data_IF_581747827027
#
_entry.id   IF_581747827027
#
_cell.length_a   1.000
_cell.length_b   1.000
_cell.length_c   1.000
_cell.angle_alpha   90.00
_cell.angle_beta   90.00
_cell.angle_gamma   90.00
#
_symmetry.space_group_name_H-M   'P 1'
#
loop_
_entity.id
_entity.type
_entity.pdbx_description
1 polymer ?
#
# COMPACT_ATOMS: atom_id res chain seq x y z
N UNK A 1 13.52 38.96 -36.99
CA UNK A 1 14.19 38.39 -37.31
C UNK A 1 13.36 36.71 -37.30
N UNK A 2 12.77 36.17 -38.69
CA UNK A 2 13.73 36.13 -39.73
C UNK A 2 14.46 35.07 -39.88
N UNK A 3 14.79 34.15 -40.34
CA UNK A 3 14.38 33.61 -41.75
C UNK A 3 13.17 32.50 -41.95
N UNK A 4 12.33 31.68 -42.72
CA UNK A 4 12.29 31.57 -44.18
C UNK A 4 13.17 30.72 -44.88
N UNK A 5 13.09 29.82 -45.64
CA UNK A 5 11.81 29.07 -46.58
C UNK A 5 11.80 27.56 -46.82
N UNK A 6 10.59 27.10 -46.94
CA UNK A 6 10.40 26.58 -48.67
C UNK A 6 11.10 25.26 -49.03
N UNK A 7 10.66 24.44 -50.01
CA UNK A 7 9.45 23.97 -50.90
C UNK A 7 9.29 22.18 -51.10
N UNK A 8 8.07 21.80 -51.41
CA UNK A 8 7.52 21.85 -52.34
C UNK A 8 7.03 21.21 -53.27
N UNK A 9 6.02 20.09 -53.83
CA UNK A 9 5.65 19.20 -54.63
C UNK A 9 5.57 17.84 -54.45
N UNK A 10 4.63 17.15 -54.02
CA UNK A 10 3.50 16.91 -55.28
C UNK A 10 3.96 15.49 -56.65
N UNK A 11 3.10 14.83 -56.99
CA UNK A 11 3.76 13.97 -57.90
C UNK A 11 2.45 12.75 -57.74
N UNK A 12 1.90 12.21 -58.89
CA UNK A 12 0.28 11.71 -59.20
C UNK A 12 0.77 10.48 -60.63
N UNK A 13 -0.47 9.42 -60.00
CA UNK A 13 -0.59 8.58 -61.28
C UNK A 13 0.49 7.23 -60.96
N UNK A 14 -0.18 6.06 -61.66
CA UNK A 14 -1.20 5.59 -61.55
C UNK A 14 -1.48 3.74 -62.23
N UNK A 15 -2.56 3.45 -62.22
CA UNK A 15 -3.16 2.23 -62.86
C UNK A 15 -2.65 1.30 -63.31
N UNK A 16 -3.74 -0.32 -63.08
CA UNK A 16 -4.11 -1.37 -63.50
C UNK A 16 -3.07 -2.50 -64.54
N UNK A 17 -3.84 -3.57 -63.75
CA UNK A 17 -4.03 -4.61 -64.85
C UNK A 17 -3.09 -5.72 -64.87
N UNK A 18 -3.79 -7.25 -65.21
CA UNK A 18 -3.49 -8.44 -65.14
C UNK A 18 -3.85 -9.43 -64.46
N UNK A 19 -4.91 -9.81 -64.79
CA UNK A 19 -5.91 -11.78 -64.80
C UNK A 19 -5.14 -12.48 -65.33
N UNK A 20 -4.67 -13.32 -65.32
CA UNK A 20 -4.62 -14.89 -66.16
C UNK A 20 -4.48 -16.04 -65.47
N UNK A 21 -5.46 -17.07 -66.36
CA UNK A 21 -5.70 -18.12 -65.86
C UNK A 21 -4.39 -19.50 -65.59
N UNK A 22 -4.87 -20.30 -64.76
CA UNK A 22 -4.52 -21.87 -65.19
C UNK A 22 -3.13 -22.72 -64.96
N UNK A 23 -3.12 -23.86 -63.45
CA UNK A 23 -2.95 -25.01 -64.53
C UNK A 23 -3.43 -25.90 -63.19
N UNK A 24 -3.80 -27.03 -62.83
CA UNK A 24 -4.59 -28.10 -61.90
C UNK A 24 -2.60 -28.78 -61.34
N UNK A 25 -2.73 -28.83 -60.30
CA UNK A 25 -2.53 -29.96 -59.54
C UNK A 25 -2.89 -30.77 -58.35
N UNK A 26 -3.07 -32.00 -58.28
CA UNK A 26 -3.59 -32.92 -57.60
C UNK A 26 -2.88 -33.63 -56.52
N UNK A 27 -3.25 -33.80 -55.41
CA UNK A 27 -3.60 -34.54 -54.41
C UNK A 27 -2.51 -34.68 -53.18
N UNK A 28 -2.86 -34.25 -51.88
CA UNK A 28 -2.46 -35.47 -50.69
C UNK A 28 -3.38 -34.61 -48.99
N UNK A 29 -4.59 -35.33 -49.36
CA UNK A 29 -5.36 -35.39 -48.04
C UNK A 29 -4.96 -35.95 -47.04
N UNK A 30 -3.79 -35.08 -46.36
CA UNK A 30 -2.96 -35.35 -45.34
C UNK A 30 -3.68 -35.63 -43.87
N UNK A 31 -4.87 -36.63 -43.59
CA UNK A 31 -5.51 -36.94 -42.34
C UNK A 31 -4.79 -36.96 -41.46
N UNK A 32 -4.96 -35.60 -40.56
CA UNK A 32 -4.06 -35.06 -39.17
C UNK A 32 -5.39 -36.25 -38.14
N UNK A 33 -4.22 -37.29 -37.56
CA UNK A 33 -5.33 -38.17 -37.08
C UNK A 33 -5.48 -37.51 -35.57
N UNK A 34 -6.67 -36.84 -35.44
CA UNK A 34 -7.24 -36.48 -34.06
C UNK A 34 -6.53 -37.38 -32.96
N UNK A 35 -5.20 -36.39 -32.21
CA UNK A 35 -4.84 -36.97 -31.20
C UNK A 35 -5.84 -37.22 -30.00
N UNK A 36 -6.43 -38.31 -29.56
CA UNK A 36 -7.42 -38.59 -28.42
C UNK A 36 -7.21 -37.41 -27.20
N UNK A 37 -8.29 -36.78 -26.76
CA UNK A 37 -9.23 -36.26 -25.80
C UNK A 37 -8.76 -37.19 -24.38
N UNK A 38 -7.58 -37.35 -24.59
CA UNK A 38 -7.48 -37.66 -22.87
C UNK A 38 -8.54 -36.73 -22.05
N UNK A 39 -9.29 -37.22 -21.06
CA UNK A 39 -10.11 -37.19 -20.54
C UNK A 39 -8.82 -36.19 -19.67
N UNK A 40 -8.58 -34.95 -19.05
CA UNK A 40 -8.12 -34.17 -17.68
C UNK A 40 -8.88 -34.46 -16.99
N UNK A 41 -7.86 -35.71 -16.05
CA UNK A 41 -7.98 -36.31 -14.79
C UNK A 41 -8.48 -35.09 -13.87
N UNK A 42 -9.70 -34.69 -13.11
CA UNK A 42 -9.72 -33.92 -12.41
C UNK A 42 -8.52 -33.61 -11.88
N UNK A 43 -7.86 -32.53 -11.61
CA UNK A 43 -7.12 -32.17 -10.42
C UNK A 43 -7.62 -32.83 -9.11
N UNK A 44 -6.82 -33.31 -8.66
CA UNK A 44 -7.01 -33.92 -6.88
C UNK A 44 -7.15 -32.17 -6.60
N UNK A 45 -8.04 -32.37 -5.49
CA UNK A 45 -9.01 -30.89 -4.65
C UNK A 45 -7.62 -30.34 -3.80
N UNK A 46 -6.98 -29.41 -4.23
CA UNK A 46 -5.65 -28.41 -3.64
C UNK A 46 -5.63 -28.18 -2.39
N UNK A 47 -7.44 -28.09 -1.72
CA UNK A 47 -8.07 -28.23 -0.37
C UNK A 47 -8.45 -29.33 0.09
N UNK A 48 -8.40 -30.25 -0.49
CA UNK A 48 -8.71 -31.71 0.25
C UNK A 48 -7.87 -31.92 1.53
N UNK A 49 -8.66 -32.11 2.46
CA UNK A 49 -8.18 -32.02 3.73
C UNK A 49 -7.96 -31.01 4.94
N UNK A 50 -8.32 -29.51 3.99
CA UNK A 50 -8.45 -28.48 4.82
C UNK A 50 -9.85 -28.42 5.86
N UNK A 51 -9.94 -28.46 7.22
CA UNK A 51 -10.77 -28.40 8.00
C UNK A 51 -11.35 -27.45 8.36
N UNK A 52 -12.30 -27.06 9.05
CA UNK A 52 -13.42 -26.25 9.54
C UNK A 52 -11.93 -25.18 10.52
N UNK A 53 -12.17 -23.90 10.51
CA UNK A 53 -10.94 -22.93 10.97
C UNK A 53 -9.29 -23.39 10.69
N UNK A 54 -9.04 -23.94 9.75
CA UNK A 54 -8.10 -23.40 8.87
C UNK A 54 -7.89 -22.64 8.04
N UNK A 55 -6.30 -21.59 8.18
CA UNK A 55 -6.34 -20.43 7.27
C UNK A 55 -5.29 -20.72 6.10
N UNK A 56 -5.51 -21.11 5.61
CA UNK A 56 -4.59 -21.21 4.40
C UNK A 56 -4.00 -19.79 3.74
N UNK A 57 -2.89 -20.12 3.53
CA UNK A 57 -2.06 -18.59 2.99
C UNK A 57 -1.79 -18.94 1.57
N UNK A 58 -1.94 -18.21 0.69
CA UNK A 58 -1.64 -17.81 -0.77
C UNK A 58 -0.38 -16.98 -0.71
N UNK A 59 0.78 -16.87 -1.07
CA UNK A 59 1.64 -15.92 -1.89
C UNK A 59 1.55 -15.39 -3.19
N UNK A 60 1.17 -14.19 -3.73
CA UNK A 60 1.09 -13.74 -5.22
C UNK A 60 2.03 -13.14 -5.54
N UNK A 61 2.58 -12.83 -6.51
CA UNK A 61 3.61 -11.97 -6.79
C UNK A 61 3.32 -11.24 -8.11
N UNK A 62 3.42 -10.35 -8.29
CA UNK A 62 3.81 -9.36 -9.19
C UNK A 62 5.22 -8.64 -10.24
N UNK A 63 5.13 -9.19 -11.23
CA UNK A 63 6.24 -7.98 -11.59
C UNK A 63 6.26 -7.32 -13.02
N UNK A 64 6.57 -6.69 -13.02
CA UNK A 64 6.47 -5.34 -14.20
C UNK A 64 7.56 -6.04 -15.19
N UNK A 65 7.42 -6.68 -16.30
CA UNK A 65 8.93 -7.30 -17.41
C UNK A 65 8.01 -6.85 -18.55
N UNK A 66 7.59 -5.87 -19.12
CA UNK A 66 6.60 -5.20 -20.40
C UNK A 66 5.47 -5.89 -20.07
N UNK A 67 5.59 -6.98 -20.35
CA UNK A 67 4.10 -7.45 -19.97
C UNK A 67 3.62 -7.70 -18.02
N UNK A 68 2.53 -7.51 -17.23
CA UNK A 68 2.61 -8.02 -16.05
C UNK A 68 2.44 -9.54 -15.57
N UNK A 69 3.40 -9.96 -15.01
CA UNK A 69 3.80 -11.20 -14.60
C UNK A 69 3.44 -11.66 -13.57
N UNK A 70 2.15 -12.15 -12.72
CA UNK A 70 1.73 -13.19 -12.25
C UNK A 70 1.84 -14.36 -11.70
N UNK A 71 2.29 -15.12 -10.39
CA UNK A 71 2.65 -16.40 -9.89
C UNK A 71 1.99 -16.29 -8.54
N UNK A 72 1.41 -17.41 -8.42
CA UNK A 72 0.76 -17.89 -6.77
C UNK A 72 1.03 -18.92 -6.31
N UNK A 73 1.56 -19.27 -4.77
CA UNK A 73 1.75 -20.51 -4.55
C UNK A 73 0.40 -20.77 -2.93
N UNK A 74 0.36 -21.62 -2.48
CA UNK A 74 -0.55 -21.78 -1.68
C UNK A 74 1.31 -22.27 -0.51
N UNK A 75 0.84 -22.29 0.33
CA UNK A 75 2.00 -22.37 1.46
C UNK A 75 1.56 -23.90 2.14
N UNK A 76 0.96 -24.82 1.90
CA UNK A 76 0.20 -25.77 2.28
C UNK A 76 0.72 -26.98 0.87
N UNK A 77 1.06 -26.41 -0.37
CA UNK A 77 1.02 -26.94 -1.69
C UNK A 77 2.06 -26.06 -2.61
N UNK A 78 2.82 -26.18 -2.05
CA UNK A 78 4.48 -25.49 -2.74
C UNK A 78 4.93 -26.12 -3.68
N UNK A 79 4.69 -27.25 -3.90
CA UNK A 79 5.26 -28.26 -5.42
C UNK A 79 3.89 -27.59 -6.39
N UNK A 80 2.94 -27.07 -6.59
CA UNK A 80 1.70 -26.55 -7.35
C UNK A 80 1.38 -25.31 -7.79
N UNK A 81 2.46 -24.30 -7.93
CA UNK A 81 2.73 -22.85 -8.31
C UNK A 81 1.45 -22.79 -9.75
N UNK A 82 0.94 -21.47 -9.07
CA UNK A 82 0.10 -21.31 -10.55
C UNK A 82 0.51 -20.31 -11.32
N UNK A 83 0.57 -19.85 -12.52
CA UNK A 83 1.30 -18.47 -13.31
C UNK A 83 0.07 -18.21 -14.12
N UNK A 84 -0.15 -16.61 -14.60
CA UNK A 84 -0.47 -15.77 -15.79
C UNK A 84 0.43 -15.02 -16.34
N UNK A 85 0.12 -14.85 -16.99
CA UNK A 85 0.85 -13.46 -17.71
C UNK A 85 0.10 -12.73 -18.32
N UNK A 86 -0.22 -11.11 -17.69
CA UNK A 86 -0.76 -9.60 -18.68
C UNK A 86 -0.70 -8.94 -19.51
N UNK A 87 -1.11 -9.20 -20.76
CA UNK A 87 -0.80 -8.14 -21.97
C UNK A 87 -0.85 -6.85 -21.11
N UNK A 88 0.67 -5.84 -20.98
CA UNK A 88 0.41 -4.19 -20.59
C UNK A 88 -0.87 -3.72 -20.28
N UNK A 89 -1.64 -3.72 -22.38
CA UNK A 89 -2.22 -2.91 -22.51
C UNK A 89 -3.61 -3.44 -21.70
N UNK A 90 -3.84 -5.02 -21.54
CA UNK A 90 -4.96 -5.34 -21.12
C UNK A 90 -4.92 -4.69 -19.44
N UNK A 91 -3.96 -4.14 -18.80
CA UNK A 91 -4.05 -3.60 -17.40
C UNK A 91 -3.71 -1.79 -17.09
N UNK A 92 -3.35 -1.84 -18.20
CA UNK A 92 -2.92 -0.25 -18.37
C UNK A 92 -3.84 0.68 -18.15
N UNK A 93 -4.91 0.21 -18.87
CA UNK A 93 -6.65 1.14 -18.72
C UNK A 93 -7.01 1.69 -17.08
N UNK A 94 -7.55 -0.12 -16.46
CA UNK A 94 -7.43 0.17 -15.11
C UNK A 94 -6.43 0.76 -14.15
N UNK A 95 -5.81 0.45 -14.13
CA UNK A 95 -4.25 1.23 -13.34
C UNK A 95 -4.17 2.79 -13.78
N UNK A 96 -4.34 3.18 -15.34
CA UNK A 96 -4.54 4.56 -15.14
C UNK A 96 -5.42 5.28 -14.65
N UNK A 97 -7.16 4.53 -14.79
CA UNK A 97 -7.91 5.01 -13.91
C UNK A 97 -7.69 5.21 -12.25
N UNK A 98 -7.46 4.11 -11.59
CA UNK A 98 -7.02 4.10 -10.43
C UNK A 98 -5.93 5.75 -10.13
N UNK A 99 -5.23 5.84 -10.78
CA UNK A 99 -3.93 6.73 -10.76
C UNK A 99 -4.90 8.23 -10.46
N UNK A 100 -5.82 8.24 -12.14
CA UNK A 100 -6.64 9.25 -11.56
C UNK A 100 -8.19 9.64 -10.35
N UNK A 101 -7.72 8.57 -9.88
CA UNK A 101 -9.13 8.40 -8.94
C UNK A 101 -8.05 8.54 -7.34
N UNK A 102 -6.84 8.71 -6.74
CA UNK A 102 -5.95 8.49 -6.21
C UNK A 102 -5.37 10.39 -5.73
N UNK A 103 -5.59 10.66 -4.30
CA UNK A 103 -5.06 11.57 -3.87
C UNK A 103 -3.86 12.36 -4.47
N UNK A 104 -2.76 11.36 -4.78
CA UNK A 104 -1.42 11.48 -5.15
C UNK A 104 -1.31 11.93 -5.95
N UNK A 105 -0.86 13.16 -6.68
CA UNK A 105 -0.36 13.60 -7.76
C UNK A 105 0.20 12.60 -9.02
N UNK A 106 -0.38 13.08 -9.75
CA UNK A 106 -0.15 12.73 -11.41
C UNK A 106 1.36 13.55 -11.87
N UNK A 107 1.83 13.09 -12.52
CA UNK A 107 2.90 13.57 -13.78
C UNK A 107 2.70 15.46 -13.57
N UNK A 108 3.33 16.28 -13.37
CA UNK A 108 3.13 17.33 -13.59
C UNK A 108 2.15 18.23 -12.58
N UNK A 109 1.39 17.32 -11.68
CA UNK A 109 0.58 17.92 -11.13
C UNK A 109 1.00 18.18 -9.71
N UNK A 110 0.26 19.02 -9.05
CA UNK A 110 0.64 19.48 -7.56
C UNK A 110 -0.14 18.51 -6.18
N UNK A 111 0.35 19.01 -5.40
CA UNK A 111 -0.92 18.33 -3.97
C UNK A 111 -2.24 18.83 -4.15
N UNK A 112 -2.23 20.27 -4.46
CA UNK A 112 -3.82 20.75 -4.40
C UNK A 112 -4.48 20.35 -5.28
N UNK A 113 -3.92 20.58 -6.81
CA UNK A 113 -4.60 20.32 -8.04
C UNK A 113 -4.99 18.28 -7.50
N UNK A 114 -3.68 17.50 -7.20
CA UNK A 114 -4.29 15.56 -6.78
C UNK A 114 -5.44 15.90 -6.26
N UNK A 115 -5.83 16.79 -5.37
CA UNK A 115 -6.50 16.34 -3.91
C UNK A 115 -8.32 17.31 -4.43
N UNK A 116 -7.87 18.01 -5.31
CA UNK A 116 -9.08 18.24 -5.78
C UNK A 116 -10.05 17.95 -7.15
N UNK A 117 -8.66 17.15 -7.97
CA UNK A 117 -9.22 15.95 -9.01
C UNK A 117 -9.74 14.74 -7.90
N UNK A 118 -9.22 14.36 -7.14
CA UNK A 118 -9.48 13.04 -5.94
C UNK A 118 -10.99 13.42 -5.50
N UNK A 119 -11.00 14.34 -4.82
CA UNK A 119 -12.11 14.75 -3.83
C UNK A 119 -13.34 15.33 -4.13
N UNK A 120 -12.65 16.39 -5.29
CA UNK A 120 -13.94 17.13 -6.06
C UNK A 120 -14.91 16.03 -6.89
N UNK A 121 -14.95 15.05 -7.28
CA UNK A 121 -15.92 14.22 -8.14
C UNK A 121 -14.99 12.61 -8.57
N UNK A 122 -14.22 12.32 -7.89
CA UNK A 122 -12.84 11.01 -8.21
C UNK A 122 -13.88 10.20 -7.99
N UNK A 123 -13.18 9.40 -8.85
CA UNK A 123 -14.26 7.86 -8.45
C UNK A 123 -14.29 7.12 -7.24
N UNK A 124 -13.63 7.34 -6.30
CA UNK A 124 -13.44 7.07 -4.80
C UNK A 124 -14.46 7.85 -4.14
N UNK A 125 -15.05 8.51 -3.97
CA UNK A 125 -16.29 9.73 -4.12
C UNK A 125 -17.31 9.66 -4.02
N UNK A 126 -18.01 8.42 -5.31
CA UNK A 126 -18.82 8.07 -5.74
C UNK A 126 -19.15 6.63 -5.49
N UNK A 127 -20.12 6.54 -4.91
CA UNK A 127 -19.90 4.55 -4.79
C UNK A 127 -20.79 4.06 -5.73
N UNK A 128 -21.06 4.61 -7.29
CA UNK A 128 -21.14 3.71 -8.41
C UNK A 128 -20.01 3.89 -9.45
N UNK A 129 -19.51 4.47 -9.05
CA UNK A 129 -18.14 4.97 -9.87
C UNK A 129 -16.91 4.26 -9.21
N UNK A 130 -17.28 4.30 -8.13
CA UNK A 130 -15.99 3.25 -7.17
C UNK A 130 -16.03 1.98 -7.03
N UNK A 131 -17.46 1.07 -7.18
CA UNK A 131 -17.85 0.18 -7.56
C UNK A 131 -17.38 -0.18 -9.38
N UNK A 132 -17.87 0.41 -9.73
CA UNK A 132 -17.57 0.04 -11.11
C UNK A 132 -15.46 0.11 -11.59
N UNK A 133 -15.05 0.88 -10.30
CA UNK A 133 -13.64 0.75 -10.75
C UNK A 133 -12.91 -0.29 -9.91
N UNK A 134 -13.77 -1.11 -9.10
CA UNK A 134 -13.32 -1.86 -7.94
C UNK A 134 -13.61 -3.26 -8.98
N UNK A 135 -14.67 -3.35 -9.66
CA UNK A 135 -15.11 -4.58 -10.02
C UNK A 135 -14.00 -4.61 -11.27
N UNK A 136 -13.38 -3.59 -12.54
CA UNK A 136 -12.74 -3.41 -13.13
C UNK A 136 -10.92 -4.08 -12.75
N UNK A 137 -10.85 -3.60 -11.62
CA UNK A 137 -9.33 -4.02 -10.50
C UNK A 137 -9.49 -5.40 -10.06
N UNK A 138 -10.76 -6.08 -10.04
CA UNK A 138 -10.38 -7.50 -9.83
C UNK A 138 -10.04 -8.63 -10.80
N UNK A 139 -9.98 -7.80 -12.34
CA UNK A 139 -9.18 -8.56 -13.29
C UNK A 139 -7.59 -8.54 -13.04
N UNK A 140 -7.06 -7.72 -12.24
CA UNK A 140 -5.54 -8.00 -11.63
C UNK A 140 -5.52 -9.53 -11.20
N UNK A 141 -6.56 -10.31 -10.44
CA UNK A 141 -6.25 -11.34 -9.59
C UNK A 141 -6.43 -12.39 -11.08
N UNK A 142 -5.35 -13.68 -11.26
CA UNK A 142 -5.62 -14.45 -11.92
C UNK A 142 -6.67 -15.20 -11.27
N UNK A 143 -8.08 -15.66 -13.06
CA UNK A 143 -9.01 -16.48 -12.97
C UNK A 143 -8.95 -18.16 -11.83
N UNK A 144 -7.73 -18.49 -12.54
CA UNK A 144 -8.05 -19.82 -11.82
C UNK A 144 -7.64 -19.71 -10.00
N UNK A 145 -7.02 -18.47 -9.54
CA UNK A 145 -6.97 -18.10 -8.59
C UNK A 145 -7.92 -17.76 -7.51
N UNK A 146 -8.67 -16.90 -8.56
CA UNK A 146 -10.25 -16.59 -7.91
C UNK A 146 -11.31 -18.14 -7.59
N UNK A 147 -11.37 -18.75 -8.73
CA UNK A 147 -11.32 -20.00 -8.29
C UNK A 147 -11.09 -21.10 -7.24
N UNK A 148 -9.96 -20.73 -7.04
CA UNK A 148 -9.68 -21.74 -5.73
C UNK A 148 -10.10 -21.06 -4.40
N UNK A 149 -10.26 -19.23 -4.37
CA UNK A 149 -10.78 -18.95 -3.47
C UNK A 149 -11.76 -18.93 -2.92
N UNK A 150 -12.98 -18.72 -4.11
CA UNK A 150 -14.53 -19.08 -4.33
C UNK A 150 -14.66 -20.22 -3.78
N UNK A 151 -13.80 -21.38 -4.20
CA UNK A 151 -14.13 -23.20 -3.19
C UNK A 151 -13.70 -22.76 -2.14
N UNK A 152 -12.89 -22.28 -1.28
CA UNK A 152 -12.46 -22.23 -0.12
C UNK A 152 -13.65 -21.18 1.06
N UNK A 153 -14.10 -20.10 0.09
CA UNK A 153 -14.94 -19.01 1.10
C UNK A 153 -16.34 -19.73 1.01
N UNK A 154 -16.63 -20.39 -0.04
CA UNK A 154 -17.83 -21.05 0.13
C UNK A 154 -18.12 -22.26 0.99
N UNK A 155 -17.23 -22.73 1.48
CA UNK A 155 -16.73 -24.25 2.57
C UNK A 155 -16.42 -23.32 3.84
N UNK A 156 -16.83 -21.85 4.08
CA UNK A 156 -16.78 -21.04 5.30
C UNK A 156 -15.07 -20.72 5.71
N UNK A 157 -14.14 -21.56 4.74
CA UNK A 157 -12.93 -21.25 5.27
C UNK A 157 -12.40 -19.67 4.72
N UNK A 158 -11.58 -18.98 5.36
CA UNK A 158 -10.59 -17.96 5.56
C UNK A 158 -9.88 -18.33 4.83
N UNK A 159 -9.01 -17.99 4.01
CA UNK A 159 -7.59 -17.92 3.36
C UNK A 159 -7.06 -16.52 3.44
N UNK A 160 -5.75 -16.38 3.46
CA UNK A 160 -5.11 -15.42 3.82
C UNK A 160 -4.41 -15.08 2.13
N UNK A 161 -4.38 -13.75 1.92
CA UNK A 161 -3.74 -13.35 0.93
C UNK A 161 -2.20 -12.60 0.93
N UNK A 162 -1.07 -13.07 0.72
CA UNK A 162 0.28 -12.71 1.18
C UNK A 162 0.76 -11.77 -0.53
N UNK A 163 0.09 -10.28 -0.72
CA UNK A 163 0.41 -10.42 -1.59
C UNK A 163 2.08 -9.21 -1.73
N UNK A 164 2.34 -9.85 -3.53
CA UNK A 164 4.03 -8.56 -3.30
C UNK A 164 3.60 -7.92 -4.47
N UNK A 165 3.10 -6.76 -4.32
CA UNK A 165 3.20 -6.10 -5.65
C UNK A 165 4.36 -5.79 -6.64
N UNK A 166 3.84 -5.62 -8.02
CA UNK A 166 5.18 -4.59 -8.76
C UNK A 166 5.01 -3.20 -8.95
N UNK A 167 5.49 -2.42 -9.49
CA UNK A 167 5.84 -0.86 -9.14
C UNK A 167 4.54 -0.29 -9.97
N UNK A 168 3.65 -1.11 -10.95
CA UNK A 168 2.59 -0.72 -11.54
C UNK A 168 1.41 -0.94 -10.53
N UNK A 169 1.21 -1.74 -9.53
CA UNK A 169 0.40 -2.45 -9.05
C UNK A 169 0.74 -2.27 -7.56
N UNK A 170 1.36 -1.21 -6.62
CA UNK A 170 1.86 -1.14 -5.54
C UNK A 170 0.71 -0.23 -4.96
N UNK A 171 -0.18 0.57 -5.62
CA UNK A 171 -1.01 1.46 -5.07
C UNK A 171 -2.63 0.44 -5.12
N UNK A 172 -3.06 -0.72 -5.66
CA UNK A 172 -3.52 -1.39 -6.08
C UNK A 172 -4.35 -1.74 -4.67
N UNK A 173 -5.83 -0.89 -4.18
CA UNK A 173 -6.46 -1.84 -2.96
C UNK A 173 -7.24 -3.35 -2.80
N UNK A 174 -6.15 -4.25 -2.73
CA UNK A 174 -6.11 -5.34 -2.72
C UNK A 174 -7.82 -5.72 -2.05
N UNK A 175 -7.38 -5.37 -0.57
CA UNK A 175 -8.24 -5.39 0.52
C UNK A 175 -10.36 -5.06 -0.41
N UNK A 176 -9.68 -4.00 -1.36
CA UNK A 176 -10.91 -3.31 -1.89
C UNK A 176 -11.55 -3.93 -2.65
N UNK A 177 -11.10 -4.82 -3.79
CA UNK A 177 -10.97 -5.69 -4.88
C UNK A 177 -12.44 -6.41 -4.06
N UNK A 178 -13.27 -7.29 -5.62
CA UNK A 178 -14.32 -7.46 -5.37
C UNK A 178 -14.56 -9.21 -5.62
N UNK A 179 -14.65 -10.47 -5.02
CA UNK A 179 -14.79 -11.56 -5.23
C UNK A 179 -16.14 -12.24 -6.48
N UNK A 180 -16.34 -12.89 -6.56
CA UNK A 180 -17.07 -13.42 -7.99
C UNK A 180 -18.83 -12.97 -6.90
N UNK A 181 -19.13 -13.46 -5.90
CA UNK A 181 -20.22 -12.85 -5.53
C UNK A 181 -20.31 -11.42 -5.27
N UNK A 182 -19.44 -10.53 -5.67
CA UNK A 182 -19.39 -9.21 -5.51
C UNK A 182 -19.21 -8.44 -4.34
N UNK A 183 -18.85 -9.21 -3.37
CA UNK A 183 -18.63 -8.66 -1.71
C UNK A 183 -17.14 -8.77 -1.98
N UNK A 184 -16.33 -7.97 -1.18
CA UNK A 184 -15.03 -7.35 -1.07
C UNK A 184 -14.20 -8.57 -0.36
N UNK A 185 -13.12 -8.69 -1.23
CA UNK A 185 -11.96 -9.58 -0.57
C UNK A 185 -12.23 -8.97 0.87
N UNK A 186 -12.21 -8.18 1.12
CA UNK A 186 -11.67 -7.70 3.06
C UNK A 186 -12.93 -8.78 3.87
N UNK A 187 -13.73 -8.53 2.96
CA UNK A 187 -14.64 -9.39 4.16
C UNK A 187 -14.78 -11.13 4.15
N UNK A 188 -14.29 -11.16 3.11
CA UNK A 188 -14.28 -13.03 3.05
C UNK A 188 -12.63 -13.82 3.10
N UNK A 189 -11.50 -13.01 2.92
CA UNK A 189 -10.55 -13.26 3.12
C UNK A 189 -9.68 -12.23 4.00
N UNK A 190 -8.36 -12.49 4.39
CA UNK A 190 -7.02 -11.88 5.27
C UNK A 190 -6.06 -11.53 3.92
N UNK A 191 -6.00 -9.96 3.77
CA UNK A 191 -5.12 -9.48 2.96
C UNK A 191 -4.35 -8.66 3.64
N UNK A 192 -3.24 -9.21 3.21
CA UNK A 192 -1.72 -8.36 3.93
C UNK A 192 -0.60 -8.30 2.26
N UNK A 193 0.03 -7.40 2.77
CA UNK A 193 1.53 -7.30 1.97
C UNK A 193 2.60 -8.23 2.38
N UNK A 194 3.58 -8.68 0.76
CA UNK A 194 4.64 -9.79 1.63
C UNK A 194 5.73 -9.23 0.99
N UNK A 195 6.61 -8.53 2.29
CA UNK A 195 8.02 -7.70 1.67
C UNK A 195 8.91 -8.65 0.83
N UNK A 196 10.30 -8.32 -0.01
CA UNK A 196 10.96 -8.84 -0.49
C UNK A 196 11.36 -9.97 0.17
N UNK A 197 12.01 -10.88 -0.36
CA UNK A 197 12.22 -12.08 0.24
C UNK A 197 13.86 -11.97 0.20
N UNK A 198 14.46 -10.73 -0.16
CA UNK A 198 15.93 -10.79 0.05
C UNK A 198 15.87 -9.64 1.24
N UNK A 199 14.40 -9.20 1.64
CA UNK A 199 14.42 -8.05 3.03
C UNK A 199 14.01 -9.22 4.12
N UNK A 200 13.00 -9.96 3.88
CA UNK A 200 12.34 -10.85 5.00
C UNK A 200 13.12 -11.82 5.41
N UNK A 201 13.99 -12.51 4.43
CA UNK A 201 15.11 -13.90 4.88
C UNK A 201 16.55 -13.00 4.45
N UNK A 202 16.33 -12.13 4.71
CA UNK A 202 17.85 -11.60 5.34
C UNK A 202 18.76 -12.30 6.16
N UNK A 203 19.94 -12.63 6.29
CA UNK A 203 20.87 -13.34 7.37
C UNK A 203 20.97 -12.25 8.34
N UNK A 204 21.33 -11.11 8.38
CA UNK A 204 21.44 -10.20 9.00
C UNK A 204 20.30 -9.95 10.00
N UNK A 205 19.03 -10.04 8.93
CA UNK A 205 17.54 -9.75 10.16
C UNK A 205 17.40 -10.62 11.36
N UNK A 206 16.90 -9.85 12.28
CA UNK A 206 16.35 -10.69 13.30
C UNK A 206 15.32 -10.20 14.05
N UNK A 207 14.31 -11.00 13.96
CA UNK A 207 12.71 -10.44 14.40
C UNK A 207 12.87 -10.43 15.42
N UNK A 208 12.41 -8.81 16.08
CA UNK A 208 12.00 -8.45 17.56
C UNK A 208 11.00 -9.24 18.32
N UNK A 209 11.07 -9.76 19.46
CA UNK A 209 10.05 -10.40 20.15
C UNK A 209 8.93 -9.84 20.74
N UNK A 210 7.86 -10.39 20.19
CA UNK A 210 6.43 -9.85 20.70
C UNK A 210 6.42 -10.03 22.13
N UNK A 211 5.67 -8.75 22.97
CA UNK A 211 5.14 -9.03 24.54
C UNK A 211 4.49 -7.77 24.62
N UNK A 212 3.08 -8.44 24.60
CA UNK A 212 1.65 -7.54 24.44
C UNK A 212 2.30 -6.30 25.70
N UNK A 213 2.73 -6.19 27.01
CA UNK A 213 2.62 -5.09 28.47
C UNK A 213 4.05 -4.82 27.64
N UNK A 214 5.15 -4.65 26.59
CA UNK A 214 6.13 -4.15 26.74
C UNK A 214 5.73 -2.66 26.92
N UNK A 215 6.78 -1.57 26.41
CA UNK A 215 6.84 -0.15 26.22
C UNK A 215 6.22 0.09 24.61
N UNK A 216 5.54 0.96 24.44
CA UNK A 216 5.34 2.03 23.03
C UNK A 216 6.18 2.86 22.86
N UNK A 217 6.65 2.91 21.93
CA UNK A 217 8.01 4.25 21.40
C UNK A 217 6.43 5.09 20.46
N UNK A 218 6.38 6.51 20.66
CA UNK A 218 5.21 7.52 20.19
C UNK A 218 6.02 8.32 19.03
N UNK A 219 5.52 8.74 18.06
CA UNK A 219 5.69 9.68 17.35
C UNK A 219 4.44 11.00 16.97
N UNK A 220 3.75 11.06 17.32
CA UNK A 220 2.18 11.60 16.94
C UNK A 220 2.12 13.09 16.97
N UNK A 221 2.11 13.19 15.54
CA UNK A 221 1.79 14.44 14.73
C UNK A 221 3.42 15.54 15.39
N UNK A 222 4.51 14.96 15.10
CA UNK A 222 5.76 15.67 15.83
C UNK A 222 5.83 16.96 15.01
N UNK A 223 6.12 18.27 15.72
CA UNK A 223 6.52 19.83 15.62
C UNK A 223 7.89 19.68 14.77
N UNK A 224 7.73 19.88 13.48
CA UNK A 224 8.66 19.92 12.23
C UNK A 224 9.23 21.44 12.70
N UNK A 225 10.78 21.22 12.52
CA UNK A 225 11.32 22.40 12.95
C UNK A 225 11.52 23.52 11.91
N UNK A 226 11.14 24.65 11.46
CA UNK A 226 10.74 25.67 11.05
C UNK A 226 9.29 25.46 9.86
N UNK A 227 8.36 24.58 10.56
CA UNK A 227 7.21 24.22 9.84
C UNK A 227 6.11 25.26 10.75
N UNK A 228 4.97 25.94 10.47
CA UNK A 228 4.27 26.36 11.65
C UNK A 228 3.22 25.03 11.35
N UNK A 229 1.98 25.26 12.30
CA UNK A 229 0.32 24.34 12.06
C UNK A 229 0.02 24.29 10.96
N UNK A 230 -0.26 25.35 10.14
CA UNK A 230 -1.16 25.32 8.97
C UNK A 230 -0.18 25.54 7.71
N UNK A 231 0.91 24.87 7.65
CA UNK A 231 2.24 24.73 6.80
C UNK A 231 2.02 23.23 5.70
N UNK A 232 3.02 22.95 4.99
CA UNK A 232 3.29 21.69 4.25
C UNK A 232 3.65 20.75 5.20
N UNK A 233 4.42 20.93 6.28
CA UNK A 233 4.55 19.95 6.92
C UNK A 233 3.94 20.93 8.31
N UNK A 234 2.84 21.25 8.22
CA UNK A 234 2.34 21.58 10.13
C UNK A 234 1.54 20.30 10.91
N UNK A 235 0.31 20.56 11.42
CA UNK A 235 -0.57 19.58 12.07
C UNK A 235 -0.95 18.60 11.22
N UNK A 236 -0.54 17.36 11.77
CA UNK A 236 -1.89 16.59 10.64
C UNK A 236 -3.08 16.06 11.64
N UNK A 237 -2.86 16.27 12.92
CA UNK A 237 -4.29 15.81 13.87
C UNK A 237 -4.68 16.81 14.09
N UNK A 238 -4.70 18.24 13.96
CA UNK A 238 -4.92 19.22 14.18
C UNK A 238 -4.79 19.66 15.91
N UNK A 239 -5.63 20.00 16.81
CA UNK A 239 -5.81 20.58 18.14
C UNK A 239 -6.15 18.83 18.71
N UNK A 240 -5.78 18.22 19.51
CA UNK A 240 -6.16 17.06 20.31
C UNK A 240 -7.22 17.42 21.75
N UNK A 241 -8.29 17.96 21.61
CA UNK A 241 -8.97 18.09 22.76
C UNK A 241 -8.68 16.86 23.91
N UNK A 242 -8.86 17.53 25.08
CA UNK A 242 -9.32 16.81 26.40
C UNK A 242 -10.51 15.92 26.60
N UNK A 243 -10.27 14.44 26.75
CA UNK A 243 -11.36 13.66 26.90
C UNK A 243 -11.82 13.57 25.43
N UNK A 244 -11.14 13.47 24.17
CA UNK A 244 -11.10 12.82 22.77
C UNK A 244 -10.67 11.37 22.95
N UNK A 245 -10.97 10.78 22.24
CA UNK A 245 -10.74 9.40 21.72
C UNK A 245 -8.92 9.43 21.96
N UNK A 246 -8.41 10.34 20.88
CA UNK A 246 -7.10 10.12 20.93
C UNK A 246 -6.38 10.44 22.05
N UNK A 247 -6.87 11.58 23.07
CA UNK A 247 -6.43 11.68 24.11
C UNK A 247 -6.66 10.25 25.36
N UNK A 248 -7.42 9.78 24.46
CA UNK A 248 -7.82 8.00 25.64
C UNK A 248 -7.26 7.41 25.34
N UNK A 249 -6.70 7.48 24.07
CA UNK A 249 -5.57 6.22 23.54
C UNK A 249 -4.54 6.35 24.00
N UNK A 250 -3.64 7.92 24.36
CA UNK A 250 -2.98 8.46 25.31
C UNK A 250 -2.87 7.82 26.69
N UNK A 251 -4.46 7.94 27.46
CA UNK A 251 -4.11 7.79 28.89
C UNK A 251 -4.05 5.79 29.05
N UNK A 252 -4.66 5.22 28.08
CA UNK A 252 -4.91 3.99 27.95
C UNK A 252 -3.01 3.19 27.68
N UNK A 253 -2.64 3.83 26.90
CA UNK A 253 -0.89 3.66 27.03
C UNK A 253 -0.42 3.95 28.46
N UNK A 254 -0.76 4.80 29.22
CA UNK A 254 0.08 5.53 30.05
C UNK A 254 1.31 4.86 30.30
N UNK A 255 2.03 4.49 31.41
CA UNK A 255 3.45 4.15 31.68
C UNK A 255 4.21 3.53 30.33
N UNK A 256 3.10 2.51 29.79
CA UNK A 256 3.80 1.86 28.20
C UNK A 256 4.39 2.97 27.33
N UNK A 257 3.71 4.33 27.27
CA UNK A 257 4.12 5.19 26.33
C UNK A 257 5.80 6.04 26.32
N UNK A 258 6.33 5.53 25.05
CA UNK A 258 7.87 6.66 25.27
C UNK A 258 7.53 7.65 24.19
N UNK A 259 8.07 8.66 24.34
CA UNK A 259 9.27 8.71 25.31
C UNK A 259 8.09 9.53 26.83
N UNK A 260 8.73 8.74 28.11
CA UNK A 260 8.03 9.15 28.97
C UNK A 260 8.30 10.73 29.26
N UNK A 261 7.54 11.68 30.33
CA UNK A 261 7.62 12.48 31.45
C UNK A 261 7.49 13.86 31.02
N UNK A 262 6.34 13.80 29.67
CA UNK A 262 6.05 15.10 29.20
C UNK A 262 5.29 15.81 30.18
N UNK A 263 5.25 16.86 30.62
CA UNK A 263 3.92 17.70 30.84
C UNK A 263 2.83 18.22 29.63
N UNK A 264 3.12 18.13 28.47
CA UNK A 264 2.57 17.87 27.19
C UNK A 264 1.54 16.73 27.14
N UNK A 265 0.48 16.83 26.42
CA UNK A 265 0.04 15.70 25.63
C UNK A 265 0.92 15.12 24.61
N UNK A 266 0.82 13.84 24.13
CA UNK A 266 1.84 13.10 23.60
C UNK A 266 1.74 13.86 21.99
N UNK A 267 1.36 14.58 21.25
CA UNK A 267 0.85 15.19 20.37
C UNK A 267 1.75 16.59 20.51
N UNK A 268 2.01 16.88 19.29
CA UNK A 268 2.93 17.90 18.92
C UNK A 268 3.99 18.41 19.46
N UNK A 269 4.92 17.45 19.88
CA UNK A 269 6.28 17.18 20.52
C UNK A 269 7.50 17.72 19.54
N UNK A 270 8.09 18.31 20.04
CA UNK A 270 9.42 19.26 19.40
C UNK A 270 10.99 18.10 19.76
N UNK A 271 10.69 17.40 21.03
CA UNK A 271 11.67 16.49 21.81
C UNK A 271 11.28 15.04 20.82
N UNK A 272 10.73 15.03 20.39
CA UNK A 272 10.82 13.62 19.52
C UNK A 272 11.58 13.74 18.30
N UNK A 273 13.31 13.30 17.90
CA UNK A 273 13.75 13.73 17.22
C UNK A 273 14.77 12.35 16.97
N UNK A 274 15.54 12.26 16.46
CA UNK A 274 15.96 10.79 15.85
C UNK A 274 16.66 10.14 17.14
N UNK A 275 17.60 11.01 18.02
CA UNK A 275 18.68 10.45 18.80
C UNK A 275 17.65 10.23 19.91
N UNK A 276 16.61 10.40 20.37
CA UNK A 276 15.75 10.18 21.40
C UNK A 276 14.68 9.11 20.76
N UNK A 277 14.27 8.77 19.76
CA UNK A 277 13.69 7.62 18.84
C UNK A 277 14.58 6.18 19.07
N UNK A 278 15.68 6.34 18.81
CA UNK A 278 16.73 5.29 18.05
C UNK A 278 16.85 4.58 19.50
N UNK A 279 17.27 4.47 20.79
CA UNK A 279 17.50 3.82 21.54
C UNK A 279 15.54 3.51 22.24
N UNK A 280 14.92 3.84 22.18
CA UNK A 280 13.48 3.43 22.74
C UNK A 280 12.98 2.97 21.51
N UNK A 281 13.76 2.78 20.20
CA UNK A 281 12.67 1.62 19.49
C UNK A 281 13.58 0.31 19.09
N UNK A 282 14.73 0.30 20.51
CA UNK A 282 15.60 -0.84 20.23
C UNK A 282 14.73 -1.83 21.62
N UNK A 283 14.31 -1.14 22.53
CA UNK A 283 13.35 -1.70 23.43
C UNK A 283 11.51 -1.44 23.40
N UNK A 284 11.18 -0.99 23.02
CA UNK A 284 10.37 -0.93 22.56
C UNK A 284 9.46 -2.40 21.86
N UNK A 285 8.10 -2.69 21.96
CA UNK A 285 7.52 -3.83 21.84
C UNK A 285 6.28 -3.23 20.41
N UNK A 286 6.14 -1.97 19.95
CA UNK A 286 5.34 -1.01 19.21
C UNK A 286 6.31 0.38 18.75
N UNK A 287 5.84 0.56 17.73
CA UNK A 287 6.09 1.87 17.47
C UNK A 287 5.11 2.44 16.52
N UNK A 288 4.16 3.87 16.65
CA UNK A 288 3.15 4.15 16.20
C UNK A 288 3.74 5.77 15.50
N UNK A 289 4.13 5.94 14.65
CA UNK A 289 4.29 6.86 13.79
C UNK A 289 3.02 7.68 13.42
N UNK A 290 2.67 8.72 13.38
CA UNK A 290 1.54 9.68 13.13
C UNK A 290 2.01 10.99 12.53
N UNK A 291 2.40 11.15 10.99
CA UNK A 291 3.26 12.55 10.70
C UNK A 291 2.98 13.01 8.97
N UNK A 292 4.11 13.41 8.60
CA UNK A 292 4.77 13.25 6.95
C UNK A 292 5.46 12.31 6.68
N UNK A 293 5.55 12.07 5.56
CA UNK A 293 6.54 11.23 5.21
C UNK A 293 6.76 12.44 3.34
N UNK A 294 8.05 12.17 3.21
CA UNK A 294 8.57 12.42 2.23
C UNK A 294 8.90 11.34 0.91
N UNK A 295 8.47 11.21 0.21
CA UNK A 295 8.58 10.19 -0.96
C UNK A 295 10.14 10.94 -1.55
N UNK A 296 10.82 9.65 -2.54
CA UNK A 296 12.06 10.45 -3.25
C UNK A 296 12.34 9.44 -4.58
N UNK A 297 13.25 9.99 -4.98
CA UNK A 297 13.60 9.45 -6.93
C UNK A 297 13.93 7.81 -6.34
N UNK A 298 14.38 7.56 -5.15
CA UNK A 298 14.66 6.05 -4.91
C UNK A 298 14.18 5.43 -3.16
N UNK A 299 13.79 4.21 -3.15
CA UNK A 299 13.13 4.18 -1.58
C UNK A 299 14.08 4.62 -0.96
N UNK A 300 15.40 4.49 -0.47
CA UNK A 300 16.03 4.66 0.27
C UNK A 300 16.25 5.99 0.86
N UNK A 301 15.75 6.95 -0.01
CA UNK A 301 15.35 8.34 0.48
C UNK A 301 13.99 8.59 1.08
N UNK A 302 13.20 7.78 0.88
CA UNK A 302 11.93 7.84 1.28
C UNK A 302 12.43 7.99 3.08
N UNK A 303 11.53 9.44 3.66
CA UNK A 303 12.06 10.15 5.15
C UNK A 303 10.77 10.48 5.53
N UNK A 304 10.97 9.95 7.12
CA UNK A 304 10.27 10.48 8.36
C UNK A 304 10.61 12.22 8.69
N UNK A 305 9.07 12.73 8.97
CA UNK A 305 9.44 14.00 9.17
C UNK A 305 9.31 14.26 11.33
N UNK A 306 10.62 14.71 11.50
CA UNK A 306 10.51 14.58 13.36
C UNK A 306 11.04 16.07 13.80
N UNK A 307 11.47 16.18 15.28
CA UNK A 307 11.47 17.14 15.63
C UNK A 307 13.16 17.69 15.38
N UNK A 308 13.77 16.77 14.64
CA UNK A 308 15.27 17.57 14.33
C UNK A 308 15.71 18.66 13.62
N UNK A 309 16.61 18.94 14.41
CA UNK A 309 17.10 20.62 13.82
C UNK A 309 18.09 20.28 12.73
N UNK A 310 18.76 21.18 12.21
CA UNK A 310 19.84 21.27 11.26
C UNK A 310 20.98 20.72 11.74
N UNK A 311 21.43 20.74 12.95
CA UNK A 311 22.71 20.35 12.96
C UNK A 311 22.86 19.00 13.44
N UNK A 312 21.29 18.17 13.31
CA UNK A 312 21.18 16.59 13.37
C UNK A 312 21.62 16.05 12.60
N UNK A 313 22.58 14.90 13.40
CA UNK A 313 23.16 13.73 11.90
C UNK A 313 22.45 13.52 11.02
N UNK A 314 22.48 13.31 9.64
CA UNK A 314 21.48 12.16 8.92
C UNK A 314 22.60 12.37 7.34
N UNK A 315 21.60 11.26 6.88
CA UNK A 315 21.72 11.24 5.46
C UNK A 315 21.34 12.42 4.42
N UNK A 316 19.78 12.62 4.70
CA UNK A 316 18.92 13.64 4.12
C UNK A 316 19.70 15.49 3.93
N UNK A 317 19.39 16.21 2.74
CA UNK A 317 19.79 17.38 2.87
C UNK A 317 18.59 18.19 3.43
N UNK A 318 18.82 18.88 4.04
CA UNK A 318 18.00 20.12 4.73
C UNK A 318 16.54 20.32 4.14
N UNK A 319 15.47 20.21 4.83
CA UNK A 319 14.08 20.74 4.03
C UNK A 319 13.97 22.24 5.35
N UNK A 320 14.32 23.10 4.65
CA UNK A 320 13.95 24.30 5.65
C UNK A 320 15.02 24.57 6.67
N UNK A 321 14.86 24.55 7.81
CA UNK A 321 15.34 24.10 9.08
C UNK A 321 15.52 22.91 10.21
N UNK A 322 15.51 21.68 9.17
CA UNK A 322 14.68 20.87 9.22
C UNK A 322 15.91 19.45 8.56
N UNK A 323 16.31 18.31 9.59
CA UNK A 323 16.31 17.34 8.89
C UNK A 323 15.54 15.87 8.83
N UNK A 324 14.91 15.38 7.45
CA UNK A 324 14.21 14.32 7.45
C UNK A 324 15.40 13.00 8.05
N UNK A 325 14.33 12.00 8.33
CA UNK A 325 15.08 10.93 9.00
C UNK A 325 14.42 9.61 8.02
N UNK A 326 15.64 9.52 7.04
CA UNK A 326 15.40 8.39 5.74
C UNK A 326 15.50 7.01 6.07
N UNK A 327 14.77 6.49 5.40
CA UNK A 327 15.41 4.84 5.27
C UNK A 327 16.33 4.51 4.75
N UNK A 328 17.42 5.21 4.27
CA UNK A 328 18.55 4.73 4.78
C UNK A 328 19.43 5.15 6.15
N UNK A 329 19.06 6.12 6.83
CA UNK A 329 19.54 6.07 8.18
C UNK A 329 19.12 5.09 9.16
N UNK A 330 17.72 4.46 9.09
CA UNK A 330 17.06 3.71 9.71
C UNK A 330 18.35 2.16 9.55
N UNK A 331 18.11 2.07 7.71
CA UNK A 331 19.15 0.55 7.22
C UNK A 331 20.96 0.26 7.59
N UNK A 332 21.24 1.95 7.40
CA UNK A 332 22.82 2.15 7.59
C UNK A 332 22.98 2.82 8.67
N UNK A 333 22.16 3.34 9.60
CA UNK A 333 22.81 4.04 10.99
C UNK A 333 23.07 5.31 10.49
N UNK A 334 21.96 6.32 11.41
CA UNK A 334 22.24 7.98 11.32
C UNK A 334 23.19 8.38 11.46
N UNK A 335 24.22 7.88 11.51
CA UNK A 335 25.72 8.76 12.37
C UNK A 335 27.11 7.92 10.56
N UNK A 336 26.94 8.65 9.87
CA UNK A 336 27.72 8.44 8.71
C UNK A 336 29.26 7.33 9.32
N UNK A 337 29.80 8.11 10.21
CA UNK A 337 31.20 8.04 10.64
C UNK A 337 31.47 6.65 11.52
N UNK A 338 30.13 6.56 11.92
CA UNK A 338 30.05 4.99 13.04
C UNK A 338 28.53 4.37 12.51
N UNK A 339 28.48 3.77 11.32
CA UNK A 339 27.11 2.96 11.14
C UNK A 339 26.75 1.88 12.10
N UNK A 340 25.00 2.61 12.12
CA UNK A 340 24.89 1.68 13.25
C UNK A 340 23.32 1.15 12.65
N UNK A 341 23.01 0.20 12.00
CA UNK A 341 21.52 -0.35 11.80
C UNK A 341 20.71 -0.18 12.77
N UNK A 342 19.19 0.49 12.64
CA UNK A 342 18.66 0.76 13.77
C UNK A 342 17.76 -0.66 14.62
N UNK A 343 17.42 -1.10 15.41
CA UNK A 343 16.75 -1.61 15.67
C UNK A 343 14.82 -1.07 15.69
N UNK A 344 14.12 -2.35 15.25
CA UNK A 344 13.01 -1.71 15.12
C UNK A 344 12.11 -2.77 16.14
N UNK A 345 11.05 -2.14 17.13
CA UNK A 345 9.86 -2.99 17.40
C UNK A 345 9.09 -4.18 16.60
N UNK A 346 8.59 -5.19 17.30
CA UNK A 346 7.74 -6.60 16.18
C UNK A 346 7.14 -5.81 15.66
N UNK A 347 6.23 -5.00 16.25
CA UNK A 347 4.96 -3.90 15.31
C UNK A 347 5.67 -2.63 15.33
N UNK A 348 5.26 -1.90 13.89
CA UNK A 348 5.48 -0.73 13.09
C UNK A 348 4.26 -0.30 12.49
N UNK A 349 3.60 1.09 12.96
CA UNK A 349 2.89 1.92 12.25
C UNK A 349 3.30 3.16 12.38
N UNK A 350 3.61 3.48 10.46
CA UNK A 350 3.53 4.78 9.94
C UNK A 350 2.36 5.12 9.00
N UNK A 351 1.45 5.57 10.09
CA UNK A 351 0.59 6.89 9.72
C UNK A 351 0.46 7.91 8.62
N UNK A 352 1.29 7.91 7.90
CA UNK A 352 1.84 9.44 7.18
C UNK A 352 1.34 8.81 5.29
N UNK A 353 1.46 10.11 4.59
CA UNK A 353 0.90 10.10 3.43
C UNK A 353 2.16 9.16 2.77
N UNK A 354 1.97 8.00 1.78
CA UNK A 354 2.52 7.10 0.77
C UNK A 354 3.45 6.44 2.01
N UNK A 355 3.25 5.95 3.06
CA UNK A 355 4.65 5.72 4.17
C UNK A 355 5.18 4.38 3.35
N UNK A 356 4.32 3.48 2.79
CA UNK A 356 4.50 2.22 2.12
C UNK A 356 4.66 2.23 0.82
N UNK A 357 4.99 3.54 0.29
CA UNK A 357 5.30 3.82 -1.30
C UNK A 357 6.81 2.83 -1.75
N UNK A 358 7.48 2.10 -0.72
CA UNK A 358 8.64 0.99 -1.16
C UNK A 358 8.38 0.21 -2.35
N UNK A 359 6.91 -0.03 -2.70
CA UNK A 359 6.51 -1.00 -3.98
C UNK A 359 6.47 -0.44 -5.08
N UNK A 360 7.22 0.71 -4.88
CA UNK A 360 6.68 1.80 -6.55
C UNK A 360 8.15 1.63 -7.18
N UNK A 361 9.31 1.49 -6.31
CA UNK A 361 10.57 1.16 -6.99
C UNK A 361 11.02 0.01 -7.22
N UNK A 362 11.68 -0.23 -8.30
CA UNK A 362 12.32 -1.37 -8.82
C UNK A 362 13.24 -2.22 -7.65
N UNK A 363 13.59 -1.33 -7.15
CA UNK A 363 14.61 -1.91 -5.68
C UNK A 363 12.95 -0.96 -4.73
N UNK A 364 12.31 -2.13 -4.24
CA UNK A 364 11.55 -1.79 -2.73
C UNK A 364 12.57 -1.63 -0.67
N UNK A 365 12.96 -0.80 -0.85
CA UNK A 365 13.96 0.05 -0.16
C UNK A 365 13.37 1.14 0.59
N UNK A 366 12.43 0.80 0.88
CA UNK A 366 12.05 2.48 1.30
C UNK A 366 11.29 1.81 2.58
N UNK A 367 10.81 2.76 3.66
CA UNK A 367 10.74 2.50 5.19
C UNK A 367 10.15 1.28 5.46
N UNK A 368 9.07 0.69 4.83
CA UNK A 368 8.86 -0.48 5.51
C UNK A 368 9.55 -1.53 5.50
N UNK A 369 10.27 -1.74 4.12
CA UNK A 369 11.79 -2.65 3.91
C UNK A 369 12.87 -2.61 5.13
N UNK A 370 13.11 -1.15 5.60
CA UNK A 370 13.56 -0.38 6.42
C UNK A 370 13.53 -0.87 7.54
N UNK A 371 12.15 -0.84 8.27
CA UNK A 371 11.31 -1.71 9.51
C UNK A 371 11.76 -2.99 9.70
N UNK A 372 11.19 -3.67 8.27
CA UNK A 372 11.09 -5.30 8.41
C UNK A 372 12.84 -6.22 8.36
N UNK A 373 13.66 -5.08 8.27
CA UNK A 373 15.07 -5.30 8.23
C UNK A 373 16.02 -5.05 9.61
N UNK A 374 14.85 -3.94 10.18
CA UNK A 374 15.18 -3.33 11.20
C UNK A 374 14.57 -4.49 12.65
N UNK A 375 13.93 -5.18 12.41
CA UNK A 375 13.31 -6.31 13.23
C UNK A 375 11.86 -6.49 13.06
N UNK A 376 11.38 -5.24 12.61
CA UNK A 376 10.12 -5.60 11.93
C UNK A 376 9.31 -7.05 11.58
N UNK A 377 8.17 -7.43 12.34
CA UNK A 377 7.33 -8.50 11.91
C UNK A 377 6.11 -8.26 11.21
N UNK A 378 5.20 -6.88 11.66
CA UNK A 378 4.05 -6.33 10.96
C UNK A 378 4.45 -4.54 10.99
N UNK A 379 4.32 -4.41 9.65
CA UNK A 379 4.51 -2.93 9.14
C UNK A 379 3.14 -2.10 8.59
N UNK A 380 2.31 -1.66 9.27
CA UNK A 380 1.09 -1.18 8.76
C UNK A 380 1.43 0.18 8.38
N UNK A 381 1.13 0.90 6.70
CA UNK A 381 1.84 1.79 6.12
C UNK A 381 0.75 2.02 5.22
N UNK A 382 0.88 3.45 4.53
CA UNK A 382 -0.04 3.70 3.50
C UNK A 382 0.32 3.86 2.07
N UNK A 383 -0.65 3.43 0.71
CA UNK A 383 0.01 3.35 -0.20
C UNK A 383 0.01 4.71 -1.22
N UNK A 384 -1.04 5.29 -0.61
CA UNK A 384 -0.86 6.93 -1.52
C UNK A 384 -0.91 8.01 -0.22
N UNK A 385 -1.20 9.10 -0.67
CA UNK A 385 -1.19 10.37 0.09
C UNK A 385 -2.11 10.00 0.69
N UNK A 386 -2.06 10.63 1.89
CA UNK A 386 -3.57 10.81 2.93
C UNK A 386 -4.10 12.19 3.18
N UNK A 387 -5.56 12.52 2.70
CA UNK A 387 -5.94 13.74 3.07
C UNK A 387 -6.55 14.15 4.07
N UNK A 388 -5.71 15.10 4.78
CA UNK A 388 -6.15 15.35 6.32
C UNK A 388 -7.36 15.19 6.86
N UNK A 389 -7.77 15.53 8.04
CA UNK A 389 -9.29 16.12 7.99
C UNK A 389 -9.64 17.49 7.73
N UNK A 390 -8.89 18.26 7.79
CA UNK A 390 -8.78 19.44 6.86
C UNK A 390 -8.78 19.66 5.48
N UNK A 391 -7.82 18.94 4.69
CA UNK A 391 -8.04 18.37 3.41
C UNK A 391 -9.59 18.25 2.69
N UNK A 392 -9.50 17.09 3.58
CA UNK A 392 -11.09 16.63 3.36
C UNK A 392 -12.29 17.60 3.15
N UNK A 393 -12.24 18.01 4.63
CA UNK A 393 -13.05 19.52 4.32
C UNK A 393 -13.41 20.28 3.49
N UNK A 394 -11.91 20.89 3.09
CA UNK A 394 -12.39 21.43 2.09
C UNK A 394 -11.76 21.23 0.58
N UNK A 395 -11.67 20.21 0.09
CA UNK A 395 -11.80 19.18 -1.51
C UNK A 395 -12.68 18.81 -1.40
N UNK A 396 -13.38 17.80 -0.71
CA UNK A 396 -14.65 16.91 -1.00
C UNK A 396 -15.99 17.88 -0.10
N UNK A 397 -16.54 18.29 -1.51
CA UNK A 397 -18.28 18.56 -1.36
C UNK A 397 -18.95 18.15 -0.30
N UNK A 398 -18.95 16.84 -0.27
CA UNK A 398 -19.98 16.39 0.61
C UNK A 398 -19.55 16.09 2.17
N UNK A 399 -18.38 16.78 2.46
CA UNK A 399 -17.49 16.77 3.84
C UNK A 399 -18.22 17.98 4.84
N UNK A 400 -18.93 17.56 5.77
CA UNK A 400 -19.36 18.54 6.97
C UNK A 400 -18.67 19.24 7.80
N UNK A 401 -18.40 20.00 8.25
CA UNK A 401 -17.57 20.27 9.86
C UNK A 401 -17.14 19.28 10.66
N UNK A 402 -18.05 18.20 11.30
CA UNK A 402 -17.71 17.49 11.67
C UNK A 402 -17.27 15.44 10.80
N UNK A 403 -16.73 16.14 9.78
CA UNK A 403 -16.36 15.10 9.26
C UNK A 403 -14.51 14.81 9.31
N UNK A 404 -14.10 13.47 10.27
CA UNK A 404 -13.02 13.56 10.70
C UNK A 404 -12.70 11.83 10.37
N UNK A 405 -12.02 11.46 9.69
CA UNK A 405 -11.05 10.41 9.54
C UNK A 405 -9.83 9.39 10.14
N UNK A 406 -8.81 10.56 10.09
CA UNK A 406 -7.46 10.37 11.03
C UNK A 406 -7.47 10.02 12.03
N UNK A 407 -8.01 10.68 12.92
CA UNK A 407 -8.32 9.98 14.22
C UNK A 407 -8.78 8.81 14.47
N UNK A 408 -9.83 8.21 14.05
CA UNK A 408 -10.20 7.21 13.49
C UNK A 408 -9.54 5.51 13.26
N UNK A 409 -8.67 6.38 11.42
CA UNK A 409 -7.64 5.30 11.20
C UNK A 409 -6.32 4.89 12.69
N UNK A 410 -5.96 6.25 13.01
CA UNK A 410 -5.10 6.32 14.18
C UNK A 410 -5.37 5.73 15.33
N UNK A 411 -7.00 5.06 16.16
CA UNK A 411 -7.62 3.98 16.77
C UNK A 411 -7.56 2.62 16.21
N UNK A 412 -8.03 2.59 15.46
CA UNK A 412 -8.35 1.42 14.59
C UNK A 412 -6.45 0.72 14.22
N UNK A 413 -5.72 1.51 13.52
CA UNK A 413 -4.13 0.93 13.56
C UNK A 413 -3.54 0.25 14.84
N UNK A 414 -4.07 1.45 16.15
CA UNK A 414 -3.53 1.08 17.46
C UNK A 414 -4.10 0.07 17.83
N UNK A 415 -5.45 -0.36 17.42
CA UNK A 415 -6.39 -1.33 18.18
C UNK A 415 -5.87 -2.33 17.20
N UNK A 416 -5.34 -2.72 16.25
CA UNK A 416 -4.95 -3.87 15.25
C UNK A 416 -3.56 -3.84 15.69
N UNK A 417 -3.08 -3.56 16.38
CA UNK A 417 -1.61 -3.33 16.48
C UNK A 417 -1.44 -3.99 18.19
N UNK A 418 -2.42 -4.05 18.93
CA UNK A 418 -2.24 -4.84 20.28
C UNK A 418 -2.57 -6.00 20.08
N UNK A 419 -3.69 -6.54 19.12
CA UNK A 419 -4.54 -7.59 18.64
C UNK A 419 -3.59 -8.98 18.21
N UNK A 420 -3.96 -10.32 18.80
CA UNK A 420 -2.70 -11.24 18.58
C UNK A 420 -2.74 -11.49 16.74
N UNK A 421 -3.31 -10.74 16.31
CA UNK A 421 -2.92 -10.51 14.60
C UNK A 421 -3.43 -9.80 13.87
N UNK A 422 -2.55 -8.24 13.88
CA UNK A 422 -2.23 -7.37 13.44
C UNK A 422 -3.19 -7.19 11.79
N UNK A 423 -2.77 -8.14 11.20
CA UNK A 423 -3.38 -8.66 9.62
C UNK A 423 -4.79 -8.54 10.27
N UNK A 424 -5.42 -9.80 10.93
CA UNK A 424 -6.99 -9.41 10.62
C UNK A 424 -7.73 -8.25 11.07
N UNK A 425 -7.23 -8.15 12.72
CA UNK A 425 -7.72 -7.26 13.11
C UNK A 425 -8.01 -6.11 12.14
N UNK A 426 -7.15 -5.61 11.32
CA UNK A 426 -7.18 -4.26 10.41
C UNK A 426 -7.99 -4.31 9.65
N UNK A 427 -8.20 -5.55 8.81
CA UNK A 427 -8.99 -6.26 7.78
C UNK A 427 -10.30 -6.25 8.37
N UNK A 428 -10.52 -6.58 9.90
CA UNK A 428 -11.57 -6.98 10.02
C UNK A 428 -12.95 -5.03 10.30
N UNK A 429 -11.73 -4.04 10.50
CA UNK A 429 -12.29 -2.55 10.55
C UNK A 429 -12.39 -1.87 8.67
N UNK A 430 -11.55 -2.67 8.40
CA UNK A 430 -11.87 -2.61 6.71
C UNK A 430 -13.40 -2.66 6.20
N UNK A 431 -13.10 -3.93 6.54
CA UNK A 431 -14.91 -4.69 6.40
C UNK A 431 -15.67 -4.09 7.02
N UNK A 432 -15.12 -3.36 7.97
CA UNK A 432 -16.47 -2.34 8.73
C UNK A 432 -16.33 -1.11 7.70
N UNK A 433 -15.62 -0.53 7.34
CA UNK A 433 -15.81 0.74 6.74
C UNK A 433 -16.13 0.35 5.42
N UNK A 434 -15.85 -0.75 4.54
CA UNK A 434 -16.55 -1.17 3.71
C UNK A 434 -17.91 -1.50 3.28
N UNK A 435 -18.64 -2.13 4.29
CA UNK A 435 -19.79 -2.39 4.47
C UNK A 435 -20.81 -0.31 4.73
N UNK A 436 -20.33 0.02 5.73
CA UNK A 436 -20.50 1.41 5.99
C UNK A 436 -20.41 2.33 4.54
N UNK A 437 -19.50 2.13 3.67
CA UNK A 437 -19.47 2.76 2.69
C UNK A 437 -20.41 2.44 1.57
N UNK A 438 -20.42 0.86 1.30
CA UNK A 438 -22.15 0.02 0.50
C UNK A 438 -22.94 1.19 1.06
N UNK A 439 -23.39 0.73 2.24
CA UNK A 439 -24.83 1.33 2.88
C UNK A 439 -25.15 2.57 3.04
N UNK A 440 -24.06 3.67 3.06
CA UNK A 440 -24.44 5.04 3.07
C UNK A 440 -23.68 5.67 1.85
N UNK A 441 -22.69 5.87 1.36
CA UNK A 441 -21.82 6.27 0.43
C UNK A 441 -21.38 7.65 1.25
N UNK A 442 -21.36 7.75 2.39
CA UNK A 442 -20.77 9.12 2.81
C UNK A 442 -19.40 9.07 2.56
N UNK A 443 -18.82 10.57 2.65
CA UNK A 443 -17.56 10.74 2.65
C UNK A 443 -16.45 10.37 3.82
N UNK A 444 -17.15 10.43 5.10
CA UNK A 444 -16.59 9.44 5.99
C UNK A 444 -15.89 8.17 5.87
N UNK A 445 -17.00 7.26 5.28
CA UNK A 445 -16.43 6.05 4.95
C UNK A 445 -15.39 5.43 3.14
N UNK A 446 -15.32 6.36 2.85
CA UNK A 446 -14.52 6.50 1.42
C UNK A 446 -13.91 5.22 1.34
N UNK A 447 -13.68 4.77 0.36
CA UNK A 447 -12.00 3.85 0.34
C UNK A 447 -10.74 4.81 0.00
N UNK A 448 -10.46 5.78 -0.46
CA UNK A 448 -9.48 6.57 -0.60
C UNK A 448 -8.90 7.15 1.14
N UNK A 449 -9.47 6.46 2.31
CA UNK A 449 -9.02 6.25 3.54
C UNK A 449 -8.92 5.06 3.88
N UNK A 450 -9.72 3.88 4.64
CA UNK A 450 -9.56 3.01 4.70
C UNK A 450 -9.26 1.59 3.72
N UNK A 451 -8.57 1.74 2.82
CA UNK A 451 -7.96 1.23 1.71
C UNK A 451 -6.52 1.30 1.36
N UNK A 452 -6.40 2.38 2.05
CA UNK A 452 -4.88 3.04 1.92
C UNK A 452 -4.17 2.52 2.70
N UNK A 453 -4.30 1.94 3.86
CA UNK A 453 -4.23 1.00 5.01
C UNK A 453 -3.66 -0.31 4.49
N UNK A 454 -2.14 -0.63 4.81
CA UNK A 454 -2.53 -1.99 4.64
C UNK A 454 -1.15 -2.44 5.35
N UNK A 455 -1.03 -3.84 6.08
CA UNK A 455 0.27 -4.52 6.87
C UNK A 455 0.67 -5.30 6.17
N UNK A 456 2.41 -4.67 6.35
CA UNK A 456 2.92 -5.97 5.13
C UNK A 456 3.52 -6.94 6.79
N UNK A 457 3.20 -8.32 6.53
CA UNK A 457 4.14 -9.43 7.41
C UNK A 457 4.94 -10.34 6.90
N UNK A 458 5.99 -9.63 7.59
CA UNK A 458 7.32 -10.56 7.33
C UNK A 458 7.75 -11.57 7.68
#
# INVERSE_FOLDING_TARGET
>A
MNETAATGGTGEKGAAGGVRDGSEAAGATRRVRRAGRRGRAASPDLHAGLGPGARPVVQLKYADAGALYVTWRWEHALDTPGMVVFPREAVRGVLTELAAALPSPLPGEDVERALARSLGGGAFTDPVRERALAMRLTGLLPGPLAQELDALIGRGIRPRLRVQPSPSTAQVPWEALRGSDGERLVESADVALLPPATVRNSPARRPSPWRPEGPVAVALDPRVPGFPDDSALGSVLGPVAAGSPLAALAERLGPRLLPAGARQAPFRRRDVTREVLEPLLAEAVRFLYVGHVSTADHGLGAALHLGCGPETTGRAALVGAHRPLTAADLVLGHRPEAPRPWRMPNRVAFIACESGGDLRFAEPTGLVAAAVHGGAEYVTATRWTLPTDAGLRHFAPAAGAETSVVPEAVLAVDAAHEAADPVAALNAWQAGRARLWEATGRIEHTPLFWAAFTTTHG
#
